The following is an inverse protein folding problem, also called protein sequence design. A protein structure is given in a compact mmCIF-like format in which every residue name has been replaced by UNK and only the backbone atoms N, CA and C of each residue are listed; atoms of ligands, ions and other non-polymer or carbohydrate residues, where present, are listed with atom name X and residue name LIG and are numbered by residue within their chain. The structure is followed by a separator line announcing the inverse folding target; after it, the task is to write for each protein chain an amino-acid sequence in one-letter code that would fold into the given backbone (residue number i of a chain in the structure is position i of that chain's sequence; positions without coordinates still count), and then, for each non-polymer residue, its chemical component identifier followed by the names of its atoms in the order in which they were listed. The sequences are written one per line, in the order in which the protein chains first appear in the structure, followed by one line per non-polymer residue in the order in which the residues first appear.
data_IF_572604532180
#
_entry.id   IF_572604532180
#
_cell.length_a   1.000
_cell.length_b   1.000
_cell.length_c   1.000
_cell.angle_alpha   90.00
_cell.angle_beta   90.00
_cell.angle_gamma   90.00
#
_symmetry.space_group_name_H-M   'P 1'
#
loop_
_entity.id
_entity.type
_entity.pdbx_description
1 polymer ?
#
# COMPACT_ATOMS: atom_id res chain seq x y z
N UNK A 1 40.21 46.07 8.96
CA UNK A 1 41.18 44.94 8.88
C UNK A 1 39.89 43.78 9.04
N UNK A 2 38.87 43.83 9.77
CA UNK A 2 38.21 42.69 10.34
C UNK A 2 36.82 42.60 9.03
N UNK A 3 36.42 43.46 7.98
CA UNK A 3 35.38 42.82 7.03
C UNK A 3 36.55 41.59 6.08
N UNK A 4 37.33 41.44 5.66
CA UNK A 4 38.45 41.51 4.25
C UNK A 4 38.51 40.11 4.86
N UNK A 5 38.83 39.69 6.43
CA UNK A 5 39.13 38.65 6.96
C UNK A 5 37.63 37.83 7.14
N UNK A 6 36.48 38.30 7.46
CA UNK A 6 35.74 37.79 7.74
C UNK A 6 34.97 36.84 6.15
N UNK A 7 35.51 37.75 5.69
CA UNK A 7 34.62 37.19 3.94
C UNK A 7 35.70 35.92 3.58
N UNK A 8 37.08 36.01 3.70
CA UNK A 8 37.97 35.08 3.27
C UNK A 8 37.66 34.05 4.15
N UNK A 9 37.59 33.74 5.26
CA UNK A 9 37.08 32.64 6.39
C UNK A 9 36.02 32.00 5.74
N UNK A 10 34.63 32.52 5.26
CA UNK A 10 33.41 32.20 4.75
C UNK A 10 34.03 31.96 3.50
N UNK A 11 34.47 32.26 2.69
CA UNK A 11 34.63 31.67 1.60
C UNK A 11 35.70 30.13 1.64
N UNK A 12 36.47 30.16 2.41
CA UNK A 12 37.70 29.54 2.75
C UNK A 12 36.88 27.90 3.10
N UNK A 13 35.58 28.58 4.68
CA UNK A 13 34.58 27.40 4.90
C UNK A 13 33.94 26.94 3.97
N UNK A 14 33.34 27.52 3.04
CA UNK A 14 32.28 27.06 1.71
C UNK A 14 33.44 25.96 0.83
N UNK A 15 34.03 26.57 0.74
CA UNK A 15 35.18 25.77 -0.12
C UNK A 15 35.25 24.08 0.40
N UNK A 16 35.79 24.22 1.57
CA UNK A 16 35.59 23.05 2.33
C UNK A 16 34.66 22.45 2.61
N UNK A 17 33.26 22.80 2.76
CA UNK A 17 32.12 22.22 2.88
C UNK A 17 31.61 21.74 1.30
N UNK A 18 31.83 22.28 0.07
CA UNK A 18 32.18 21.45 -1.51
C UNK A 18 33.14 20.65 -1.22
N UNK A 19 34.12 20.64 -0.95
CA UNK A 19 35.00 19.74 -1.19
C UNK A 19 34.89 18.48 -0.51
N UNK A 20 34.16 18.38 0.71
CA UNK A 20 33.56 17.21 1.52
C UNK A 20 32.87 16.92 0.78
N UNK A 21 31.32 17.56 0.69
CA UNK A 21 30.33 16.84 -0.13
C UNK A 21 30.64 16.24 -1.44
N UNK A 22 31.51 16.66 -2.08
CA UNK A 22 32.27 16.20 -3.66
C UNK A 22 32.97 14.74 -3.43
N UNK A 23 33.67 14.80 -1.77
CA UNK A 23 34.02 13.30 -1.37
C UNK A 23 32.91 12.39 -1.53
N UNK A 24 31.76 12.68 -0.74
CA UNK A 24 30.93 11.91 -0.24
C UNK A 24 30.42 11.43 -1.81
N UNK A 25 30.21 12.22 -2.57
CA UNK A 25 29.55 11.55 -3.90
C UNK A 25 30.69 10.77 -4.57
N UNK A 26 32.04 10.99 -3.99
CA UNK A 26 33.06 10.16 -4.93
C UNK A 26 33.75 11.38 -6.48
N UNK A 27 33.41 12.45 -6.18
CA UNK A 27 33.45 13.35 -7.45
C UNK A 27 34.38 14.97 -7.28
N UNK A 28 34.52 15.47 -7.78
CA UNK A 28 35.01 16.78 -7.55
C UNK A 28 34.11 17.79 -7.43
N UNK A 29 34.09 19.24 -6.59
CA UNK A 29 33.89 20.27 -6.46
C UNK A 29 33.26 20.44 -8.08
N UNK A 30 33.75 20.84 -9.25
CA UNK A 30 32.57 21.22 -10.33
C UNK A 30 32.31 20.18 -11.26
N UNK A 31 32.47 19.06 -10.79
CA UNK A 31 31.40 18.07 -11.31
C UNK A 31 30.08 17.44 -10.25
N UNK A 32 30.15 18.30 -9.36
CA UNK A 32 29.40 17.94 -7.73
C UNK A 32 27.91 17.88 -8.31
N UNK A 33 27.40 18.89 -9.25
CA UNK A 33 26.50 19.49 -9.60
C UNK A 33 25.45 18.44 -11.04
N UNK A 34 26.59 18.20 -11.60
CA UNK A 34 26.09 16.77 -12.35
C UNK A 34 26.32 15.05 -12.01
N UNK A 35 26.81 15.05 -11.21
CA UNK A 35 26.81 13.82 -9.97
C UNK A 35 25.70 13.85 -9.49
N UNK A 36 24.52 14.73 -8.37
CA UNK A 36 23.82 15.00 -7.87
C UNK A 36 22.72 14.99 -8.89
N UNK A 37 22.62 15.50 -9.87
CA UNK A 37 21.52 14.94 -10.91
C UNK A 37 21.29 13.90 -11.57
N UNK A 38 22.72 12.97 -11.62
CA UNK A 38 22.87 11.86 -11.78
C UNK A 38 22.37 10.58 -10.78
N UNK A 39 22.25 11.11 -9.23
CA UNK A 39 21.91 10.72 -8.42
C UNK A 39 20.49 10.31 -8.30
N UNK A 40 20.25 11.77 -8.02
CA UNK A 40 18.72 12.07 -8.22
C UNK A 40 17.63 11.16 -9.44
N UNK A 41 18.28 11.29 -10.24
CA UNK A 41 17.21 10.70 -11.47
C UNK A 41 17.68 8.69 -11.22
N UNK A 42 18.90 8.48 -11.01
CA UNK A 42 19.15 6.78 -10.63
C UNK A 42 17.93 6.47 -9.77
N UNK A 43 17.65 7.08 -8.35
CA UNK A 43 17.06 7.21 -7.16
C UNK A 43 15.25 7.09 -8.10
N UNK A 44 15.24 8.14 -8.38
CA UNK A 44 13.94 8.23 -9.30
C UNK A 44 13.16 6.88 -10.10
N UNK A 45 14.39 6.25 -11.48
CA UNK A 45 14.43 5.33 -11.60
C UNK A 45 14.13 3.57 -10.67
N UNK A 46 14.94 3.29 -10.02
CA UNK A 46 14.69 2.74 -8.84
C UNK A 46 13.49 2.81 -8.27
N UNK A 47 13.03 3.94 -7.92
CA UNK A 47 11.83 4.17 -6.83
C UNK A 47 10.14 3.59 -7.98
N UNK A 48 10.42 3.99 -9.79
CA UNK A 48 9.45 3.70 -10.10
C UNK A 48 9.38 1.94 -10.70
N UNK A 49 11.12 1.40 -10.64
CA UNK A 49 11.19 -0.08 -11.18
C UNK A 49 10.81 -0.66 -9.68
N UNK A 50 10.78 -0.21 -8.75
CA UNK A 50 10.20 -0.44 -7.47
C UNK A 50 8.82 -0.72 -7.56
N UNK A 51 8.18 -0.06 -7.77
CA UNK A 51 6.73 0.53 -7.68
C UNK A 51 6.22 -0.48 -8.77
N UNK A 52 6.63 -0.83 -10.16
CA UNK A 52 6.29 -1.44 -11.24
C UNK A 52 6.33 -3.37 -10.54
N UNK A 53 7.12 -3.36 -9.84
CA UNK A 53 7.75 -4.89 -9.31
C UNK A 53 6.82 -4.97 -8.33
N UNK A 54 6.38 -3.95 -7.00
CA UNK A 54 5.28 -4.62 -6.05
C UNK A 54 4.14 -4.26 -6.68
N UNK A 55 3.73 -3.53 -7.99
CA UNK A 55 2.21 -3.90 -8.93
C UNK A 55 1.96 -5.25 -9.25
N UNK A 56 3.09 -5.38 -10.09
CA UNK A 56 3.40 -6.99 -10.57
C UNK A 56 3.07 -7.85 -9.87
N UNK A 57 3.65 -7.70 -8.37
CA UNK A 57 3.84 -9.34 -7.69
C UNK A 57 1.99 -8.95 -6.67
N UNK A 58 1.36 -7.49 -6.90
CA UNK A 58 0.02 -7.66 -6.07
C UNK A 58 -1.15 -7.99 -6.94
N UNK A 59 -0.62 -8.18 -8.61
CA UNK A 59 -1.53 -8.51 -9.41
C UNK A 59 -1.55 -9.71 -9.60
N UNK A 60 -0.17 -10.92 -9.49
CA UNK A 60 0.11 -12.24 -9.09
C UNK A 60 -0.55 -12.57 -8.36
N UNK A 61 -0.44 -12.19 -7.26
CA UNK A 61 -1.51 -12.80 -5.80
C UNK A 61 -2.46 -12.63 -5.95
N UNK A 62 -3.15 -11.87 -6.66
CA UNK A 62 -4.61 -11.66 -7.03
C UNK A 62 -5.35 -12.42 -7.87
N UNK A 63 -4.36 -13.08 -9.08
CA UNK A 63 -4.75 -14.38 -9.44
C UNK A 63 -5.37 -15.74 -8.59
N UNK A 64 -3.77 -15.88 -7.82
CA UNK A 64 -3.82 -16.88 -6.88
C UNK A 64 -5.14 -16.94 -6.30
N UNK A 65 -5.08 -15.37 -5.72
CA UNK A 65 -6.84 -15.45 -4.92
C UNK A 65 -7.61 -16.12 -5.41
N UNK A 66 -8.00 -15.54 -6.72
CA UNK A 66 -9.31 -15.83 -7.38
C UNK A 66 -9.19 -17.82 -7.95
N UNK A 67 -8.09 -18.09 -7.96
CA UNK A 67 -7.94 -19.60 -7.69
C UNK A 67 -8.51 -20.07 -6.70
N UNK A 68 -7.83 -19.84 -5.19
CA UNK A 68 -8.26 -20.63 -4.55
C UNK A 68 -8.93 -19.83 -3.61
N UNK A 69 -10.21 -19.19 -4.00
CA UNK A 69 -11.44 -18.89 -4.24
C UNK A 69 -12.68 -19.62 -3.38
N UNK A 70 -13.06 -19.55 -2.12
CA UNK A 70 -14.08 -20.31 -1.84
C UNK A 70 -15.28 -20.41 -2.53
N UNK A 71 -16.13 -21.30 -2.60
CA UNK A 71 -17.30 -20.95 -3.52
C UNK A 71 -18.64 -21.11 -2.47
N UNK A 72 -19.14 -20.18 -1.97
CA UNK A 72 -20.20 -19.58 -1.06
C UNK A 72 -21.64 -19.56 -1.47
N UNK A 73 -23.00 -20.02 -1.31
CA UNK A 73 -23.92 -19.99 -2.35
C UNK A 73 -23.57 -19.03 -3.97
N UNK A 74 -22.45 -19.63 -4.65
CA UNK A 74 -22.36 -19.73 -6.29
C UNK A 74 -21.51 -18.07 -6.02
N UNK A 75 -20.93 -17.36 -5.09
CA UNK A 75 -20.33 -16.98 -4.95
C UNK A 75 -18.80 -17.09 -4.16
N UNK A 76 -17.36 -16.29 -5.03
CA UNK A 76 -16.49 -16.45 -5.16
C UNK A 76 -16.07 -16.13 -3.64
N UNK A 77 -15.99 -16.15 -2.50
CA UNK A 77 -15.39 -15.75 -1.59
C UNK A 77 -13.64 -15.66 -1.19
N UNK A 78 -12.74 -14.60 -0.71
CA UNK A 78 -11.88 -14.47 -0.83
C UNK A 78 -11.52 -13.39 0.42
N UNK A 79 -10.59 -14.32 1.66
CA UNK A 79 -10.19 -13.45 2.55
C UNK A 79 -8.55 -13.51 2.34
N UNK A 80 -8.22 -12.88 2.56
CA UNK A 80 -6.82 -13.10 2.70
C UNK A 80 -6.13 -11.66 3.65
N UNK A 81 -4.55 -12.12 4.51
CA UNK A 81 -4.36 -10.73 5.03
C UNK A 81 -2.65 -10.60 4.35
N UNK A 82 -2.36 -9.41 4.15
CA UNK A 82 -1.11 -9.37 3.92
C UNK A 82 -0.19 -8.03 4.59
N UNK A 83 0.70 -8.18 5.32
CA UNK A 83 1.15 -7.33 5.77
C UNK A 83 1.77 -6.37 5.09
N UNK A 84 2.19 -5.14 5.59
CA UNK A 84 2.87 -4.12 5.13
C UNK A 84 2.00 -3.90 3.56
N UNK A 85 1.23 -3.85 3.40
CA UNK A 85 0.52 -2.78 1.99
C UNK A 85 -0.32 -1.78 2.32
N UNK A 86 -0.27 -0.84 1.83
CA UNK A 86 -0.75 0.36 1.98
C UNK A 86 -2.33 0.51 1.50
N UNK A 87 -3.26 1.07 1.86
CA UNK A 87 -4.26 1.40 1.37
C UNK A 87 -4.92 1.30 -0.57
N UNK A 88 -3.93 2.16 -0.86
CA UNK A 88 -4.01 2.45 -2.26
C UNK A 88 -3.55 0.88 -2.94
N UNK A 89 -2.32 -0.06 -2.63
CA UNK A 89 -2.15 -1.29 -3.35
C UNK A 89 -3.45 -2.21 -3.07
N UNK A 90 -3.81 -1.94 -1.82
CA UNK A 90 -5.25 -2.96 -1.54
C UNK A 90 -6.42 -2.75 -2.24
N UNK A 91 -6.69 -1.17 -2.56
CA UNK A 91 -7.91 -0.63 -3.46
C UNK A 91 -7.31 -1.00 -5.04
N UNK A 92 -6.14 -1.34 -5.65
CA UNK A 92 -5.77 -1.53 -6.56
C UNK A 92 -5.75 -2.91 -6.73
N UNK A 93 -5.54 -4.29 -6.16
CA UNK A 93 -5.90 -5.35 -5.57
C UNK A 93 -7.15 -5.80 -5.60
N UNK A 94 -8.36 -4.84 -4.90
CA UNK A 94 -9.63 -5.18 -5.35
C UNK A 94 -10.23 -5.09 -5.94
N UNK A 95 -9.75 -3.57 -7.05
CA UNK A 95 -10.43 -3.60 -7.79
C UNK A 95 -9.91 -4.44 -9.19
N UNK A 96 -9.33 -4.93 -9.35
CA UNK A 96 -8.52 -6.06 -10.02
C UNK A 96 -9.35 -7.06 -10.05
N UNK A 97 -9.89 -7.94 -8.65
CA UNK A 97 -10.95 -9.14 -8.34
C UNK A 97 -11.76 -8.55 -9.02
N UNK A 98 -12.43 -7.62 -8.56
CA UNK A 98 -13.74 -7.46 -9.34
C UNK A 98 -14.22 -7.26 -10.47
N UNK A 99 -13.31 -6.81 -11.02
CA UNK A 99 -12.86 -6.70 -12.60
C UNK A 99 -13.08 -7.95 -13.38
N UNK A 100 -12.14 -8.83 -12.67
CA UNK A 100 -12.03 -10.14 -13.23
C UNK A 100 -13.16 -11.12 -12.65
N UNK A 101 -13.76 -11.04 -11.95
CA UNK A 101 -15.03 -11.69 -11.29
C UNK A 101 -16.15 -10.91 -11.12
N UNK A 102 -16.95 -10.86 -11.41
CA UNK A 102 -18.30 -10.61 -11.47
C UNK A 102 -19.13 -10.75 -9.98
N UNK A 103 -18.83 -12.04 -9.48
CA UNK A 103 -19.15 -12.95 -8.19
C UNK A 103 -18.56 -12.75 -7.19
N UNK A 104 -17.22 -12.18 -7.36
CA UNK A 104 -16.42 -12.14 -6.18
C UNK A 104 -16.78 -11.36 -5.01
N UNK A 105 -16.61 -11.98 -4.00
CA UNK A 105 -16.59 -11.18 -2.20
C UNK A 105 -15.16 -11.28 -1.73
N UNK A 106 -14.26 -10.04 -1.87
CA UNK A 106 -12.65 -10.23 -1.97
C UNK A 106 -12.84 -9.18 -0.46
N UNK A 107 -12.38 -9.62 0.57
CA UNK A 107 -12.15 -8.81 1.68
C UNK A 107 -10.48 -9.42 2.13
N UNK A 108 -9.96 -8.27 2.14
CA UNK A 108 -8.49 -7.77 2.56
C UNK A 108 -7.85 -6.93 3.76
N UNK A 109 -7.44 -7.64 4.86
CA UNK A 109 -6.22 -6.99 5.64
C UNK A 109 -5.19 -6.65 5.60
N UNK A 110 -4.58 -5.94 6.25
CA UNK A 110 -3.52 -5.65 5.92
C UNK A 110 -2.45 -5.11 7.73
N UNK A 111 -1.57 -4.95 7.98
CA UNK A 111 -1.35 -4.62 8.89
C UNK A 111 -0.29 -3.60 8.88
N UNK A 112 -0.05 -2.61 9.12
CA UNK A 112 1.24 -2.01 9.48
C UNK A 112 0.93 -0.91 10.46
N UNK A 113 2.87 -0.75 11.25
CA UNK A 113 2.46 -0.15 12.50
C UNK A 113 1.62 -0.38 13.43
N UNK A 114 1.42 -1.59 13.78
CA UNK A 114 0.11 -2.31 14.69
C UNK A 114 -1.12 -1.54 14.54
N UNK A 115 -1.65 -0.97 13.27
CA UNK A 115 -2.76 -0.70 12.75
C UNK A 115 -3.23 -1.97 11.37
N UNK A 116 -4.80 -2.04 11.93
CA UNK A 116 -5.24 -3.21 11.13
C UNK A 116 -6.16 -2.23 10.17
N UNK A 117 -5.71 -2.07 8.46
CA UNK A 117 -6.68 -1.77 7.68
C UNK A 117 -7.12 -3.04 6.66
N UNK A 118 -8.93 -2.78 6.44
CA UNK A 118 -9.46 -4.07 5.60
C UNK A 118 -10.09 -3.28 4.75
N UNK A 119 -9.85 -4.13 3.65
CA UNK A 119 -10.68 -3.64 2.49
C UNK A 119 -11.85 -4.67 2.25
N UNK A 120 -13.08 -4.44 1.71
CA UNK A 120 -13.88 -5.25 1.20
C UNK A 120 -14.14 -4.79 0.14
N UNK A 121 -14.33 -5.69 -0.76
CA UNK A 121 -14.38 -5.64 -2.44
C UNK A 121 -15.51 -6.62 -3.02
N UNK A 122 -17.05 -5.87 -3.61
CA UNK A 122 -18.22 -7.12 -4.17
C UNK A 122 -18.20 -6.83 -5.67
N UNK A 123 -17.99 -7.96 -6.39
CA UNK A 123 -18.27 -7.99 -7.76
C UNK A 123 -19.89 -7.26 -8.03
N UNK A 124 -19.91 -7.05 -9.35
CA UNK A 124 -21.88 -6.77 -9.69
C UNK A 124 -23.01 -7.91 -9.38
N UNK A 125 -22.08 -9.10 -9.59
CA UNK A 125 -23.29 -10.32 -9.26
C UNK A 125 -23.09 -10.31 -7.44
N UNK A 126 -22.48 -10.10 -6.96
CA UNK A 126 -22.45 -10.48 -4.97
C UNK A 126 -23.63 -9.50 -5.13
N UNK A 127 -23.50 -8.03 -5.39
CA UNK A 127 -24.43 -6.97 -4.93
C UNK A 127 -25.57 -6.79 -5.58
N UNK A 128 -25.73 -7.95 -6.81
CA UNK A 128 -27.26 -7.99 -7.18
C UNK A 128 -27.83 -9.04 -6.49
N UNK A 129 -27.41 -10.18 -5.46
CA UNK A 129 -27.76 -10.80 -5.03
C UNK A 129 -27.83 -10.62 -3.34
N UNK A 130 -27.17 -9.31 -2.98
CA UNK A 130 -27.13 -8.23 -1.70
C UNK A 130 -26.46 -8.15 -0.83
N UNK A 131 -24.96 -9.07 -1.13
CA UNK A 131 -23.75 -8.90 -0.58
C UNK A 131 -23.35 -7.53 -0.81
N UNK A 132 -22.85 -6.99 0.51
CA UNK A 132 -22.53 -5.23 -0.05
C UNK A 132 -20.75 -4.82 0.52
N UNK A 133 -20.65 -4.95 0.24
CA UNK A 133 -18.90 -4.22 0.45
C UNK A 133 -19.10 -3.40 1.77
N UNK A 134 -19.64 -2.48 1.87
CA UNK A 134 -20.09 -1.40 3.15
C UNK A 134 -20.64 -2.20 4.32
N UNK A 135 -21.65 -3.28 4.04
CA UNK A 135 -22.22 -3.83 5.26
C UNK A 135 -20.78 -4.87 5.86
N UNK A 136 -20.19 -5.59 5.18
CA UNK A 136 -19.39 -6.73 5.41
C UNK A 136 -18.27 -5.74 5.99
N UNK A 137 -17.64 -4.86 6.38
CA UNK A 137 -17.15 -3.64 7.00
C UNK A 137 -17.17 -3.34 8.13
N UNK A 138 -18.68 -3.13 8.13
CA UNK A 138 -19.29 -2.85 9.37
C UNK A 138 -19.49 -3.82 10.09
N UNK A 139 -19.22 -4.90 9.55
CA UNK A 139 -19.84 -5.99 10.61
C UNK A 139 -18.39 -6.51 11.12
N UNK A 140 -17.43 -6.54 10.11
CA UNK A 140 -16.00 -7.06 10.58
C UNK A 140 -15.39 -5.77 11.42
N UNK A 141 -14.97 -4.83 11.33
CA UNK A 141 -14.25 -3.45 11.73
C UNK A 141 -14.54 -3.17 13.34
N UNK A 142 -15.69 -3.77 13.67
CA UNK A 142 -15.80 -3.73 14.90
C UNK A 142 -14.65 -4.52 16.18
N UNK A 143 -14.50 -6.07 15.36
CA UNK A 143 -13.89 -6.90 15.62
C UNK A 143 -12.31 -6.41 15.55
N UNK A 144 -12.13 -5.98 14.78
CA UNK A 144 -10.62 -5.18 15.20
C UNK A 144 -10.55 -4.05 16.42
N UNK A 145 -11.32 -3.89 16.42
CA UNK A 145 -11.92 -2.53 17.02
C UNK A 145 -11.68 -1.13 16.67
N UNK A 146 -12.41 -1.50 15.70
CA UNK A 146 -12.28 0.18 14.55
C UNK A 146 -13.35 0.41 14.00
N UNK A 147 -13.51 1.06 13.01
CA UNK A 147 -14.62 1.33 11.76
C UNK A 147 -14.62 1.39 10.90
N UNK A 148 -15.72 1.20 10.37
CA UNK A 148 -15.53 1.56 8.28
C UNK A 148 -17.22 1.51 8.13
N UNK A 149 -16.62 1.87 6.66
CA UNK A 149 -17.64 1.66 5.98
C UNK A 149 -17.30 1.68 4.14
N UNK A 150 -18.40 2.02 3.10
CA UNK A 150 -18.40 2.50 2.52
C UNK A 150 -19.53 2.30 1.13
N UNK A 151 -18.90 1.95 0.18
CA UNK A 151 -20.20 1.59 -1.19
C UNK A 151 -20.50 0.63 -1.00
N UNK A 152 -21.79 -0.27 -1.82
CA UNK A 152 -21.82 -1.65 -2.10
C UNK A 152 -20.87 -2.45 -2.76
N UNK A 153 -19.98 -1.62 -3.28
CA UNK A 153 -18.67 -2.56 -4.65
C UNK A 153 -17.61 -2.27 -3.78
N UNK A 154 -17.23 -1.15 -3.15
CA UNK A 154 -15.77 -1.22 -2.09
C UNK A 154 -16.25 -0.30 -1.27
N UNK A 155 -15.72 -0.77 0.15
CA UNK A 155 -15.79 -0.16 1.08
C UNK A 155 -14.19 -0.59 1.72
N UNK A 156 -13.86 0.21 3.15
CA UNK A 156 -12.83 0.39 3.72
C UNK A 156 -13.34 0.16 5.27
N UNK A 157 -12.26 -0.15 6.09
CA UNK A 157 -12.54 0.14 7.05
C UNK A 157 -10.77 0.28 7.96
N UNK A 158 -10.91 0.52 9.69
CA UNK A 158 -9.54 0.15 9.79
C UNK A 158 -9.71 -0.28 11.33
N UNK A 159 -8.53 -0.85 12.29
CA UNK A 159 -8.94 -1.07 13.52
C UNK A 159 -7.02 -1.19 14.14
N UNK A 160 -6.97 -1.32 15.02
CA UNK A 160 -6.35 -1.36 16.39
C UNK A 160 -5.90 -3.03 17.21
N UNK A 161 -6.90 -3.76 16.33
CA UNK A 161 -6.50 -5.20 17.26
C UNK A 161 -6.14 -5.90 16.40
N UNK A 162 -4.93 -5.90 15.85
CA UNK A 162 -4.08 -7.34 15.20
C UNK A 162 -4.27 -8.27 15.67
N UNK A 163 -4.71 -8.74 16.26
CA UNK A 163 -5.00 -10.52 17.42
C UNK A 163 -6.02 -10.96 16.56
N UNK A 164 -7.18 -9.84 16.38
CA UNK A 164 -8.34 -10.02 15.71
C UNK A 164 -8.40 -10.15 14.63
N UNK A 165 -7.56 -10.21 13.88
CA UNK A 165 -7.72 -10.18 12.37
C UNK A 165 -8.27 -11.42 11.66
N UNK A 166 -7.71 -12.80 12.24
CA UNK A 166 -7.85 -13.99 11.68
C UNK A 166 -9.72 -14.25 12.15
N UNK A 167 -9.99 -13.45 13.39
CA UNK A 167 -11.39 -14.04 13.64
C UNK A 167 -12.05 -12.83 12.77
N UNK A 168 -12.41 -11.95 12.80
CA UNK A 168 -13.03 -10.75 11.06
C UNK A 168 -12.61 -10.98 10.35
N UNK A 169 -11.93 -12.10 9.33
CA UNK A 169 -11.84 -12.63 8.11
C UNK A 169 -13.05 -14.02 8.34
N UNK A 170 -12.60 -14.68 9.36
CA UNK A 170 -13.65 -15.72 9.47
C UNK A 170 -14.88 -15.39 9.31
N UNK A 171 -15.17 -14.12 10.29
CA UNK A 171 -16.76 -13.69 10.32
C UNK A 171 -17.09 -13.70 9.11
N UNK A 172 -16.60 -13.47 7.28
CA UNK A 172 -16.98 -13.06 6.29
C UNK A 172 -17.44 -13.93 5.98
N UNK A 173 -17.62 -15.38 6.13
CA UNK A 173 -17.18 -16.77 5.76
C UNK A 173 -18.88 -16.76 5.94
N UNK A 174 -19.27 -16.49 7.32
CA UNK A 174 -20.69 -16.94 7.86
C UNK A 174 -21.76 -15.60 7.62
N UNK A 175 -20.93 -14.21 7.53
CA UNK A 175 -21.76 -13.20 6.73
C UNK A 175 -22.24 -13.22 5.57
N UNK A 176 -21.12 -14.44 4.17
CA UNK A 176 -22.30 -14.55 2.89
C UNK A 176 -22.48 -15.44 2.37
N UNK A 177 -22.80 -16.62 3.86
CA UNK A 177 -23.57 -17.70 3.65
C UNK A 177 -25.12 -17.55 4.14
#
# INVERSE_FOLDING_TARGET
ATVGQLTLDTINRNQQVLFHIAQMFKTNPGELENRLEQQMNEMKELRHALDKFKEQASLGEARSFLMAAKDIGGLKVITAQRDGMDAAAMRKQGDFLRDKEPGVVGVLASVNDGKVTLLAVCGKDAVAKGVKAGDIIKAIAPICGGKGGGKPDSAMGGGTEVSKVDDALAAVDDFVA
#
